data_IF_571922757604
#
_entry.id   IF_571922757604
#
_cell.length_a   1.000
_cell.length_b   1.000
_cell.length_c   1.000
_cell.angle_alpha   90.00
_cell.angle_beta   90.00
_cell.angle_gamma   90.00
#
_symmetry.space_group_name_H-M   'P 1'
#
loop_
_entity.id
_entity.type
_entity.pdbx_description
1 polymer ?
#
# COMPACT_ATOMS: atom_id res chain seq x y z
N UNK A 1 4.64 9.80 12.47
CA UNK A 1 5.18 10.43 11.17
C UNK A 1 4.19 12.01 10.96
N UNK A 2 2.76 11.47 10.54
CA UNK A 2 1.55 12.18 10.22
C UNK A 2 1.61 13.42 10.92
N UNK A 3 1.88 13.69 12.58
CA UNK A 3 1.81 15.04 13.26
C UNK A 3 2.84 15.40 13.21
N UNK A 4 4.23 15.05 13.62
CA UNK A 4 5.51 15.67 12.83
C UNK A 4 5.49 16.33 11.63
N UNK A 5 5.05 15.96 10.32
CA UNK A 5 4.74 16.38 9.22
C UNK A 5 3.83 17.79 9.46
N UNK A 6 2.47 17.68 9.66
CA UNK A 6 1.64 18.41 9.63
C UNK A 6 2.05 19.73 11.04
N UNK A 7 2.88 19.02 12.21
CA UNK A 7 3.23 20.30 13.01
C UNK A 7 4.03 21.26 12.17
N UNK A 8 5.31 20.80 11.51
CA UNK A 8 6.74 21.09 10.69
C UNK A 8 5.90 21.90 9.59
N UNK A 9 4.42 22.02 8.74
CA UNK A 9 4.28 22.56 8.04
C UNK A 9 3.04 23.30 8.31
N UNK A 10 2.60 23.78 9.36
CA UNK A 10 1.39 24.26 10.26
C UNK A 10 0.15 23.39 9.13
N UNK A 11 -0.03 22.33 8.87
CA UNK A 11 -1.29 21.85 7.94
C UNK A 11 -2.04 21.18 9.32
N UNK A 12 -3.50 21.01 9.25
CA UNK A 12 -4.06 19.87 9.41
C UNK A 12 -4.28 18.67 9.28
N UNK A 13 -4.60 17.24 9.69
CA UNK A 13 -4.41 15.88 9.45
C UNK A 13 -5.63 15.60 9.90
N UNK A 14 -6.21 14.39 9.13
CA UNK A 14 -7.38 13.80 9.81
C UNK A 14 -6.79 11.98 9.61
N UNK A 15 -7.10 11.70 10.56
CA UNK A 15 -7.26 9.98 10.86
C UNK A 15 -8.46 9.14 9.76
N UNK A 16 -8.02 8.40 9.50
CA UNK A 16 -8.75 7.38 8.67
C UNK A 16 -8.14 5.81 8.95
N UNK A 17 -9.21 4.92 9.21
CA UNK A 17 -8.71 3.57 9.88
C UNK A 17 -8.47 2.67 7.97
N UNK A 18 -9.12 3.08 6.93
CA UNK A 18 -8.29 2.52 6.19
C UNK A 18 -7.40 2.69 5.62
N UNK A 19 -6.13 3.37 6.27
CA UNK A 19 -4.76 3.92 5.67
C UNK A 19 -4.12 2.84 6.75
N UNK A 20 -4.48 2.11 7.67
CA UNK A 20 -3.94 1.50 9.27
C UNK A 20 -3.43 0.14 8.26
N UNK A 21 -2.26 -0.15 9.03
CA UNK A 21 -1.50 -1.46 8.64
C UNK A 21 -1.96 -2.85 8.25
N UNK A 22 -1.57 -3.53 7.56
CA UNK A 22 -2.59 -4.86 7.34
C UNK A 22 -2.83 -5.75 8.27
N UNK A 23 -4.04 -6.18 8.72
CA UNK A 23 -4.00 -7.10 9.87
C UNK A 23 -3.47 -8.01 9.67
N UNK A 24 -2.50 -8.77 10.40
CA UNK A 24 -1.83 -10.14 10.00
C UNK A 24 -2.55 -11.01 10.89
N UNK A 25 -3.79 -11.31 11.66
CA UNK A 25 -4.45 -12.15 12.34
C UNK A 25 -3.84 -12.81 12.96
N UNK A 26 -4.16 -14.26 12.72
CA UNK A 26 -3.70 -15.48 13.55
C UNK A 26 -2.07 -15.72 12.75
N UNK A 27 -1.30 -15.73 14.19
CA UNK A 27 0.32 -16.08 14.04
C UNK A 27 0.97 -16.94 13.63
N UNK A 28 -0.42 -18.16 14.31
CA UNK A 28 0.45 -19.93 13.94
C UNK A 28 -0.12 -20.18 12.65
N UNK A 29 -1.37 -19.87 11.94
CA UNK A 29 -1.54 -19.42 10.38
C UNK A 29 -0.66 -19.11 9.65
N UNK A 30 0.06 -17.70 9.96
CA UNK A 30 1.17 -16.70 9.00
C UNK A 30 1.94 -17.68 9.28
N UNK A 31 2.86 -18.27 10.39
CA UNK A 31 3.75 -19.01 10.55
C UNK A 31 3.60 -19.97 9.88
N UNK A 32 2.66 -21.17 9.36
CA UNK A 32 2.19 -22.47 8.85
C UNK A 32 2.74 -21.59 7.02
N UNK A 33 1.95 -20.81 6.85
CA UNK A 33 2.55 -19.93 5.50
C UNK A 33 3.45 -20.19 5.12
N UNK A 34 4.47 -19.20 5.99
CA UNK A 34 5.94 -18.92 5.64
C UNK A 34 6.43 -19.96 5.42
N UNK A 35 6.46 -21.24 6.36
CA UNK A 35 7.22 -22.57 6.49
C UNK A 35 6.93 -23.15 5.06
N UNK A 36 5.33 -23.24 4.79
CA UNK A 36 5.53 -23.71 3.46
C UNK A 36 5.44 -23.14 2.38
N UNK A 37 5.80 -21.89 2.13
CA UNK A 37 6.55 -21.21 1.48
C UNK A 37 8.11 -21.08 1.38
N UNK A 38 9.03 -21.28 2.61
CA UNK A 38 10.17 -20.95 2.42
C UNK A 38 10.56 -19.97 2.61
N UNK A 39 9.60 -18.68 3.06
CA UNK A 39 9.75 -17.59 2.89
C UNK A 39 9.48 -16.71 4.09
N UNK A 40 10.30 -15.51 4.37
CA UNK A 40 10.70 -14.71 5.67
C UNK A 40 9.81 -13.71 5.54
N UNK A 41 9.22 -13.29 4.40
CA UNK A 41 8.61 -11.97 4.30
C UNK A 41 6.76 -12.35 3.64
N UNK A 42 5.49 -12.53 4.52
CA UNK A 42 4.67 -12.86 4.39
C UNK A 42 4.29 -11.72 3.46
N UNK A 43 4.36 -10.52 3.12
CA UNK A 43 3.87 -9.56 2.25
C UNK A 43 4.16 -9.73 0.87
N UNK A 44 5.64 -10.00 0.97
CA UNK A 44 6.03 -10.40 -0.83
C UNK A 44 5.25 -11.70 -1.08
N UNK A 45 5.13 -12.94 -0.09
CA UNK A 45 4.45 -13.79 -0.69
C UNK A 45 2.69 -13.62 -0.96
N UNK A 46 2.33 -13.21 -0.04
CA UNK A 46 1.10 -12.58 -0.69
C UNK A 46 0.80 -11.62 -2.14
N UNK A 47 1.51 -11.31 -2.03
CA UNK A 47 1.59 -10.54 -3.52
C UNK A 47 1.64 -11.74 -4.99
N UNK A 48 1.96 -12.84 -4.41
CA UNK A 48 1.72 -14.34 -5.43
C UNK A 48 0.09 -14.67 -4.89
N UNK A 49 0.14 -14.85 -3.96
CA UNK A 49 -1.30 -15.27 -3.42
C UNK A 49 -2.07 -14.26 -2.76
N UNK A 50 -2.68 -13.60 -3.31
CA UNK A 50 -3.30 -11.87 -3.02
C UNK A 50 -4.48 -12.49 -2.07
N UNK A 51 -5.34 -13.62 -2.46
CA UNK A 51 -6.20 -13.98 -1.47
C UNK A 51 -5.97 -14.71 -0.51
N UNK A 52 -4.84 -15.03 0.01
CA UNK A 52 -4.03 -15.38 1.02
C UNK A 52 -5.04 -15.11 2.13
N UNK A 53 -5.28 -14.83 3.54
CA UNK A 53 -5.52 -14.40 4.66
C UNK A 53 -5.42 -15.68 5.72
N UNK A 54 -5.19 -14.90 6.63
CA UNK A 54 -5.25 -15.88 7.87
C UNK A 54 -6.63 -15.07 8.54
N UNK A 55 -6.49 -16.66 9.52
CA UNK A 55 -7.71 -15.95 10.58
C UNK A 55 -7.75 -15.08 11.31
N UNK A 56 -8.87 -14.13 10.47
CA UNK A 56 -8.50 -12.45 11.71
C UNK A 56 -8.11 -11.86 11.30
N UNK A 57 -7.35 -11.67 9.86
CA UNK A 57 -6.86 -11.25 8.87
C UNK A 57 -7.08 -11.20 7.71
N UNK A 58 -6.29 -9.56 7.25
CA UNK A 58 -6.73 -9.54 5.88
C UNK A 58 -5.52 -10.05 4.71
N UNK A 59 -6.70 -10.64 3.52
CA UNK A 59 -5.61 -10.44 2.59
C UNK A 59 -4.98 -9.24 1.98
N UNK A 60 -4.12 -9.50 0.60
CA UNK A 60 -3.65 -8.77 -0.37
C UNK A 60 -5.10 -7.60 -1.14
N UNK A 61 -5.97 -8.60 -1.05
CA UNK A 61 -7.37 -8.18 -1.87
C UNK A 61 -8.07 -7.06 -0.84
N UNK A 62 -8.24 -7.65 0.37
CA UNK A 62 -9.05 -6.86 1.31
C UNK A 62 -8.09 -5.40 1.32
N UNK A 63 -7.18 -5.55 1.80
CA UNK A 63 -6.22 -4.41 2.12
C UNK A 63 -6.28 -3.12 1.01
N UNK A 64 -6.13 -3.63 -0.59
CA UNK A 64 -6.18 -3.26 -1.74
C UNK A 64 -7.80 -2.60 -1.88
N UNK A 65 -8.43 -3.87 -1.67
CA UNK A 65 -10.13 -2.68 -1.62
C UNK A 65 -10.65 -1.37 -1.04
N UNK A 66 -10.05 -1.57 -0.05
CA UNK A 66 -10.49 -0.38 1.32
C UNK A 66 -9.40 0.58 1.19
N UNK A 67 -7.87 0.36 0.92
CA UNK A 67 -7.29 1.43 0.03
C UNK A 67 -7.59 2.42 -0.85
N UNK A 68 -8.16 1.06 -2.09
CA UNK A 68 -8.75 2.20 -2.80
C UNK A 68 -10.06 3.13 -3.00
N UNK A 69 -11.07 2.10 -1.80
CA UNK A 69 -11.77 2.98 -1.54
C UNK A 69 -11.46 4.58 -0.86
N UNK A 70 -10.61 4.74 0.31
CA UNK A 70 -10.59 6.10 0.49
C UNK A 70 -9.48 6.81 -0.70
N UNK A 71 -8.83 6.02 -1.17
CA UNK A 71 -8.11 7.06 -2.28
C UNK A 71 -9.25 7.88 -3.45
N UNK A 72 -10.22 7.00 -3.66
CA UNK A 72 -10.94 7.35 -4.33
C UNK A 72 -11.85 8.28 -4.19
N UNK A 73 -12.51 8.16 -2.69
CA UNK A 73 -12.93 9.13 -1.81
C UNK A 73 -12.06 10.87 -1.90
N UNK A 74 -11.32 10.29 -1.75
CA UNK A 74 -10.19 12.12 -1.40
C UNK A 74 -9.71 12.41 -2.94
N UNK A 75 -9.68 11.31 -4.42
CA UNK A 75 -9.74 12.46 -5.39
C UNK A 75 -10.69 12.95 -6.57
N UNK A 76 -12.16 12.03 -5.59
CA UNK A 76 -13.41 12.98 -5.87
C UNK A 76 -13.57 14.22 -4.94
N UNK A 77 -12.70 14.26 -3.69
CA UNK A 77 -13.37 15.26 -2.36
C UNK A 77 -12.18 16.52 -2.94
N UNK A 78 -11.51 15.97 -3.35
CA UNK A 78 -10.28 17.22 -3.03
C UNK A 78 -9.59 17.38 -4.61
N UNK A 79 -10.16 17.28 -5.66
CA UNK A 79 -9.88 17.41 -7.37
C UNK A 79 -8.80 18.60 -7.13
N UNK A 80 -7.95 18.78 -8.11
CA UNK A 80 -6.92 19.36 -8.16
C UNK A 80 -6.44 19.57 -6.90
N UNK A 81 -6.06 19.04 -6.62
CA UNK A 81 -5.24 19.52 -4.81
C UNK A 81 -3.82 18.87 -4.93
N UNK A 82 -2.81 18.85 -4.20
CA UNK A 82 -2.07 18.04 -3.49
C UNK A 82 -2.23 17.36 -2.11
N UNK A 83 -1.91 16.19 -1.88
CA UNK A 83 -2.39 15.55 -1.08
C UNK A 83 -1.31 14.54 -0.21
N UNK A 84 -0.72 14.50 0.94
CA UNK A 84 -0.28 13.73 1.58
C UNK A 84 -0.71 12.43 2.00
N UNK A 85 -0.91 11.74 1.75
CA UNK A 85 -0.91 10.42 2.56
C UNK A 85 0.02 9.00 3.14
N UNK A 86 -0.24 8.95 4.42
CA UNK A 86 0.69 8.48 5.56
C UNK A 86 0.05 7.31 5.77
N UNK A 87 1.04 6.10 5.19
CA UNK A 87 0.02 4.57 6.01
C UNK A 87 1.33 3.72 5.77
N UNK A 88 1.17 2.65 6.07
CA UNK A 88 2.01 1.15 5.84
C UNK A 88 3.05 0.84 5.07
N UNK A 89 4.23 -0.07 5.22
CA UNK A 89 4.56 -0.54 3.99
C UNK A 89 4.06 -1.84 3.19
N UNK A 90 2.86 -2.63 3.97
CA UNK A 90 2.55 -3.64 3.41
C UNK A 90 1.09 -3.03 2.93
N UNK A 91 0.26 -1.79 3.62
CA UNK A 91 -1.00 -1.49 2.83
C UNK A 91 -0.79 -0.77 1.45
N UNK A 92 0.35 0.10 1.79
CA UNK A 92 1.13 0.54 0.27
C UNK A 92 1.02 -0.57 -1.08
N UNK A 93 2.44 -1.41 -0.24
CA UNK A 93 2.02 -2.32 -0.52
C UNK A 93 1.17 -3.10 -1.74
N UNK A 94 0.09 -3.66 -1.13
CA UNK A 94 -1.07 -4.11 -1.90
C UNK A 94 -2.00 -3.17 -2.79
N UNK A 95 -1.84 -1.77 -1.93
CA UNK A 95 -2.53 -0.72 -2.89
C UNK A 95 -2.17 -0.72 -4.32
N UNK A 96 -1.03 -0.75 -4.71
CA UNK A 96 -0.42 -0.60 -5.56
C UNK A 96 -0.52 -1.67 -6.77
N UNK A 97 -1.29 -3.01 -6.02
CA UNK A 97 -1.91 -4.15 -6.85
C UNK A 97 -2.77 -3.42 -8.02
N UNK A 98 -3.19 -2.84 -7.97
CA UNK A 98 -4.31 -1.83 -8.45
C UNK A 98 -3.16 -0.94 -10.16
N UNK A 99 -2.19 -0.96 -9.87
CA UNK A 99 -1.51 -0.17 -11.23
C UNK A 99 -0.24 -0.91 -11.42
N UNK A 100 -0.14 -1.69 -10.43
CA UNK A 100 1.31 -2.24 -10.88
C UNK A 100 0.97 -4.19 -11.25
N UNK A 101 2.34 -4.78 -12.04
CA UNK A 101 2.22 -6.07 -12.29
C UNK A 101 3.28 -6.20 -10.92
N UNK A 102 3.04 -7.58 -10.49
CA UNK A 102 4.09 -8.59 -9.97
C UNK A 102 5.05 -9.35 -10.82
N UNK A 103 6.06 -9.13 -10.64
CA UNK A 103 7.08 -9.52 -11.95
C UNK A 103 7.71 -10.95 -11.05
N UNK A 104 8.65 -11.81 -11.83
CA UNK A 104 8.60 -13.19 -11.58
C UNK A 104 9.52 -13.36 -9.91
N UNK A 105 9.83 -12.33 -9.62
CA UNK A 105 10.92 -12.02 -8.37
C UNK A 105 9.88 -11.52 -7.34
N UNK A 106 8.33 -11.48 -7.01
CA UNK A 106 7.60 -10.78 -6.56
C UNK A 106 7.92 -9.43 -6.40
N UNK A 107 8.52 -8.88 -7.04
CA UNK A 107 8.24 -7.50 -6.66
C UNK A 107 7.37 -6.60 -7.72
N UNK A 108 7.11 -5.22 -7.35
CA UNK A 108 5.93 -4.58 -8.01
C UNK A 108 6.53 -3.81 -8.87
N UNK A 109 5.94 -3.99 -10.24
CA UNK A 109 6.46 -3.19 -11.61
C UNK A 109 5.39 -2.26 -12.20
N UNK A 110 5.82 -1.14 -12.29
CA UNK A 110 4.66 -0.37 -13.12
C UNK A 110 6.16 0.49 -14.39
N UNK A 111 4.88 0.13 -15.53
CA UNK A 111 5.80 0.90 -17.07
C UNK A 111 7.11 0.08 -16.68
N UNK A 112 7.21 -1.10 -16.86
CA UNK A 112 7.94 -1.88 -17.27
C UNK A 112 9.60 -1.59 -16.15
N UNK A 113 9.28 -1.04 -15.24
CA UNK A 113 9.93 -0.29 -14.03
C UNK A 113 9.70 -0.94 -12.58
N UNK A 114 11.01 -1.69 -12.38
CA UNK A 114 11.15 -1.77 -10.68
C UNK A 114 10.42 -1.08 -9.71
N UNK A 115 9.56 -0.98 -8.63
CA UNK A 115 9.50 -0.16 -7.65
C UNK A 115 9.70 -0.72 -6.74
N UNK A 116 10.43 -0.35 -5.76
CA UNK A 116 10.79 -0.82 -4.77
C UNK A 116 10.36 0.11 -3.35
N UNK A 117 9.57 -0.80 -2.58
CA UNK A 117 8.66 -0.57 -1.28
C UNK A 117 9.28 -0.89 -0.28
N UNK A 118 10.56 0.20 0.53
CA UNK A 118 11.67 -0.14 1.46
C UNK A 118 11.23 1.03 1.95
N UNK A 119 10.72 0.96 3.81
CA UNK A 119 10.84 1.93 4.44
C UNK A 119 11.87 2.42 4.86
N UNK A 120 12.14 4.03 4.88
CA UNK A 120 11.13 4.91 4.50
C UNK A 120 11.09 5.15 3.25
N UNK A 121 9.86 5.40 2.49
CA UNK A 121 9.85 5.37 1.43
C UNK A 121 8.49 6.96 0.96
N UNK A 122 8.95 7.31 -0.46
CA UNK A 122 8.05 8.39 -0.52
C UNK A 122 7.16 8.31 -2.14
N UNK A 123 6.37 7.88 -2.10
CA UNK A 123 5.30 7.78 -3.52
C UNK A 123 4.94 9.27 -4.35
N UNK A 124 5.01 9.52 -5.37
CA UNK A 124 4.40 10.44 -6.06
C UNK A 124 3.52 9.53 -7.23
N UNK A 125 2.39 9.81 -6.95
CA UNK A 125 1.05 9.56 -7.59
C UNK A 125 0.67 11.05 -8.21
N UNK A 126 -0.13 10.63 -9.33
CA UNK A 126 -0.75 11.80 -10.25
C UNK A 126 -1.57 11.04 -11.26
N UNK A 127 -2.82 11.48 -10.65
CA UNK A 127 -3.96 11.41 -10.96
C UNK A 127 -4.82 12.35 -11.93
N UNK A 128 -5.26 12.11 -13.13
CA UNK A 128 -6.18 13.15 -13.97
C UNK A 128 -7.80 12.61 -14.28
N UNK A 129 -8.79 12.82 -13.87
CA UNK A 129 -10.32 11.82 -14.24
C UNK A 129 -10.19 10.82 -13.35
N UNK A 130 -9.71 10.96 -12.16
CA UNK A 130 -9.60 9.32 -11.68
C UNK A 130 -8.56 8.34 -12.08
N UNK A 131 -8.08 8.71 -13.16
CA UNK A 131 -7.06 7.33 -14.19
C UNK A 131 -5.56 7.92 -13.54
N UNK A 132 -4.89 7.01 -12.56
CA UNK A 132 -3.22 7.28 -12.71
C UNK A 132 -2.68 7.26 -13.70
N UNK A 133 -2.32 8.38 -13.77
CA UNK A 133 -1.07 8.97 -14.94
C UNK A 133 0.10 8.41 -14.55
N UNK A 134 0.83 8.93 -13.48
CA UNK A 134 2.05 8.55 -13.34
C UNK A 134 2.48 8.45 -11.93
N UNK A 135 3.18 7.33 -11.36
CA UNK A 135 3.73 7.11 -10.21
C UNK A 135 5.01 6.65 -10.47
N UNK A 136 5.37 7.46 -9.17
CA UNK A 136 7.24 7.56 -9.28
C UNK A 136 7.43 7.62 -7.80
N UNK A 137 8.95 6.87 -7.29
CA UNK A 137 9.63 6.62 -6.00
C UNK A 137 10.32 8.02 -5.75
N UNK A 138 10.37 8.58 -5.08
CA UNK A 138 10.81 9.90 -5.36
C UNK A 138 12.51 9.65 -4.00
N UNK A 139 13.53 9.87 -4.45
CA UNK A 139 14.53 9.26 -3.78
C UNK A 139 14.93 10.99 -2.99
N UNK A 140 15.33 11.33 -1.74
CA UNK A 140 15.58 12.44 -1.06
C UNK A 140 16.83 11.54 0.00
#
# INVERSE_FOLDING_TARGET
TAKYISNRNNLQYNLDERLCERKLGNIEDLAKFMNDKETRDPSREQLAFPEFKTRDGESANDTNKRMNEFVNEVLEKYNGKRIAIISHGGSIKFYLLSYCKVNERLNLEYKEKELSITSPCLLKMIFRDNKLINLERINY
#
